data_IF_709429810014
#
_entry.id   IF_709429810014
#
_cell.length_a   1.000
_cell.length_b   1.000
_cell.length_c   1.000
_cell.angle_alpha   90.00
_cell.angle_beta   90.00
_cell.angle_gamma   90.00
#
_symmetry.space_group_name_H-M   'P 1'
#
loop_
_entity.id
_entity.type
_entity.pdbx_description
1 polymer ?
#
# COMPACT_ATOMS: atom_id res chain seq x y z
N UNK A 1 -6.25 -6.01 10.11
CA UNK A 1 -5.36 -6.72 8.80
C UNK A 1 -5.38 -6.52 7.95
N UNK A 2 -5.90 -5.19 7.33
CA UNK A 2 -5.98 -5.15 6.49
C UNK A 2 -5.84 -3.77 5.10
N UNK A 3 -4.54 -3.46 5.86
CA UNK A 3 -3.65 -2.25 5.17
C UNK A 3 -3.01 -2.61 3.84
N UNK A 4 -2.32 -3.90 3.78
CA UNK A 4 -1.94 -3.90 2.90
C UNK A 4 -2.87 -4.29 1.79
N UNK A 5 -3.98 -5.03 1.98
CA UNK A 5 -4.81 -5.92 1.16
C UNK A 5 -5.83 -4.40 0.55
N UNK A 6 -5.93 -3.77 1.10
CA UNK A 6 -6.66 -2.78 0.46
C UNK A 6 -5.75 -1.63 -0.49
N UNK A 7 -4.71 -1.44 0.25
CA UNK A 7 -3.85 -0.78 -0.82
C UNK A 7 -3.48 -1.42 -2.38
N UNK A 8 -3.33 -3.03 -1.91
CA UNK A 8 -3.02 -3.73 -3.30
C UNK A 8 -4.48 -4.15 -4.49
N UNK A 9 -5.25 -3.93 -3.71
CA UNK A 9 -6.93 -3.43 -4.35
C UNK A 9 -6.70 -2.31 -5.37
N UNK A 10 -6.69 -1.56 -4.48
CA UNK A 10 -6.50 0.25 -4.83
C UNK A 10 -5.44 0.26 -6.26
N UNK A 11 -4.54 -0.16 -6.12
CA UNK A 11 -3.43 -0.48 -7.04
C UNK A 11 -3.96 -1.47 -8.05
N UNK A 12 -4.67 -2.37 -8.27
CA UNK A 12 -5.25 -3.20 -9.03
C UNK A 12 -6.42 -2.61 -9.49
N UNK A 13 -7.05 -1.75 -8.88
CA UNK A 13 -7.75 -1.02 -9.58
C UNK A 13 -7.53 0.38 -10.15
N UNK A 14 -6.25 0.36 -10.43
CA UNK A 14 -5.34 1.74 -11.00
C UNK A 14 -5.53 2.91 -10.53
N UNK A 15 -6.42 2.89 -9.42
CA UNK A 15 -6.03 4.02 -8.42
C UNK A 15 -5.05 4.50 -8.07
N UNK A 16 -3.90 3.48 -7.63
CA UNK A 16 -2.61 4.18 -7.27
C UNK A 16 -1.46 3.31 -8.12
N UNK A 17 -0.86 4.48 -8.30
CA UNK A 17 0.64 4.22 -9.02
C UNK A 17 1.35 2.94 -8.33
N UNK A 18 2.19 2.63 -8.80
CA UNK A 18 3.28 1.28 -8.44
C UNK A 18 4.01 2.84 -6.98
N UNK A 19 4.73 3.62 -7.31
CA UNK A 19 5.19 4.61 -6.48
C UNK A 19 4.30 4.43 -5.32
N UNK A 20 2.90 5.51 -5.26
CA UNK A 20 2.37 5.37 -4.16
C UNK A 20 1.53 3.93 -3.29
N UNK A 21 1.70 2.90 -4.16
CA UNK A 21 1.59 1.43 -3.62
C UNK A 21 2.91 1.68 -2.83
N UNK A 22 4.21 1.43 -3.31
CA UNK A 22 5.24 1.25 -2.24
C UNK A 22 5.56 2.02 -1.32
N UNK A 23 5.09 3.35 -1.37
CA UNK A 23 5.50 4.54 -0.28
C UNK A 23 4.67 4.05 0.86
N UNK A 24 3.19 3.78 0.71
CA UNK A 24 2.40 3.43 1.60
C UNK A 24 2.96 2.21 2.45
N UNK A 25 3.08 1.52 1.70
CA UNK A 25 3.40 0.35 2.40
C UNK A 25 5.05 0.16 3.20
N UNK A 26 5.85 0.92 2.96
CA UNK A 26 7.10 1.37 3.35
C UNK A 26 6.67 1.88 4.32
N UNK A 27 5.58 3.09 4.53
CA UNK A 27 5.63 3.42 5.60
C UNK A 27 4.86 2.92 6.46
N UNK A 28 4.09 1.68 6.57
CA UNK A 28 3.32 0.52 6.94
C UNK A 28 4.49 -0.25 7.84
N UNK A 29 4.92 -0.67 6.92
CA UNK A 29 6.03 -1.43 7.81
C UNK A 29 7.20 -0.97 8.59
N UNK A 30 7.53 0.57 8.53
CA UNK A 30 8.29 1.46 9.48
C UNK A 30 7.45 1.85 10.55
N UNK A 31 6.72 1.25 10.66
CA UNK A 31 5.02 1.47 12.13
C UNK A 31 5.44 -0.06 12.51
N UNK A 32 5.95 -0.96 11.99
CA UNK A 32 5.80 -2.29 12.35
C UNK A 32 6.77 -3.02 12.88
N UNK A 33 8.11 -1.86 12.79
CA UNK A 33 9.31 -1.82 13.22
C UNK A 33 10.13 -0.82 14.47
#
# INVERSE_FOLDING_TARGET
>A
MATLEKLGDLKAKGILTQEEFDAKKAELLKKLV
#
